data_IF_732626613193
#
_entry.id   IF_732626613193
#
_cell.length_a   1.000
_cell.length_b   1.000
_cell.length_c   1.000
_cell.angle_alpha   90.00
_cell.angle_beta   90.00
_cell.angle_gamma   90.00
#
_symmetry.space_group_name_H-M   'P 1'
#
loop_
_entity.id
_entity.type
_entity.pdbx_description
1 polymer ?
#
# COMPACT_ATOMS: atom_id res chain seq x y z
N UNK A 1 52.79 4.87 -9.84
CA UNK A 1 51.92 6.19 -10.07
C UNK A 1 50.81 6.63 -9.32
N UNK A 2 50.46 7.16 -8.26
CA UNK A 2 49.01 7.32 -7.96
C UNK A 2 47.81 8.21 -8.84
N UNK A 3 47.27 7.43 -9.45
CA UNK A 3 46.17 8.31 -10.48
C UNK A 3 44.76 8.99 -9.77
N UNK A 4 44.28 10.55 -10.10
CA UNK A 4 43.46 10.94 -8.99
C UNK A 4 41.65 10.83 -10.30
N UNK A 5 40.64 10.38 -9.33
CA UNK A 5 40.01 10.44 -10.43
C UNK A 5 39.10 11.82 -9.80
N UNK A 6 38.41 12.42 -10.30
CA UNK A 6 37.60 13.59 -10.42
C UNK A 6 36.18 13.78 -11.09
N UNK A 7 34.96 13.65 -10.92
CA UNK A 7 34.15 13.91 -11.59
C UNK A 7 33.08 14.01 -10.53
N UNK A 8 32.09 15.09 -11.47
CA UNK A 8 30.74 15.89 -11.27
C UNK A 8 29.15 14.69 -11.59
N UNK A 9 28.32 14.87 -10.99
CA UNK A 9 27.27 14.33 -10.96
C UNK A 9 26.45 15.10 -10.97
N UNK A 10 25.42 15.59 -11.92
CA UNK A 10 24.10 15.72 -11.64
C UNK A 10 23.08 14.81 -11.18
N UNK A 11 22.08 15.17 -10.31
CA UNK A 11 21.02 14.28 -9.71
C UNK A 11 19.94 15.00 -9.82
N UNK A 12 18.71 14.06 -10.39
CA UNK A 12 17.09 14.58 -10.70
C UNK A 12 16.70 13.74 -10.04
N UNK A 13 15.40 13.89 -9.37
CA UNK A 13 13.99 13.74 -8.97
C UNK A 13 13.51 13.70 -10.76
N UNK A 14 12.46 12.35 -10.56
CA UNK A 14 12.08 12.17 -11.70
C UNK A 14 11.26 10.45 -11.08
N UNK A 15 10.27 9.93 -12.57
CA UNK A 15 9.42 8.82 -12.53
C UNK A 15 9.58 8.13 -13.56
N UNK A 16 10.12 7.03 -13.54
CA UNK A 16 10.04 5.70 -14.20
C UNK A 16 11.50 5.50 -14.85
N UNK A 17 11.69 5.58 -16.03
CA UNK A 17 13.10 5.63 -16.84
C UNK A 17 13.03 6.54 -17.89
N UNK A 18 14.47 7.32 -17.75
CA UNK A 18 14.52 8.53 -18.95
C UNK A 18 16.23 7.75 -19.92
N UNK A 19 15.86 7.73 -20.53
CA UNK A 19 17.26 7.14 -21.81
C UNK A 19 18.60 8.35 -21.75
N UNK A 20 19.61 7.79 -21.66
CA UNK A 20 20.38 8.71 -21.90
C UNK A 20 19.91 10.30 -23.10
N UNK A 21 19.28 9.60 -23.93
CA UNK A 21 19.46 10.70 -24.99
C UNK A 21 18.33 12.22 -24.42
N UNK A 22 17.41 11.54 -23.75
CA UNK A 22 16.37 12.51 -23.10
C UNK A 22 16.71 12.95 -21.92
N UNK A 23 18.55 12.91 -21.12
CA UNK A 23 18.95 13.55 -20.12
C UNK A 23 19.95 14.35 -20.69
N UNK A 24 20.19 14.29 -21.89
CA UNK A 24 21.36 15.38 -22.90
C UNK A 24 19.99 17.17 -23.04
N UNK A 25 21.10 18.02 -22.37
CA UNK A 25 21.24 19.32 -22.52
C UNK A 25 21.53 20.01 -23.45
N UNK A 26 21.34 20.91 -24.19
CA UNK A 26 21.81 22.36 -25.34
C UNK A 26 22.90 22.88 -24.32
N UNK A 27 22.20 23.41 -23.25
CA UNK A 27 23.61 24.02 -22.31
C UNK A 27 24.58 23.57 -21.79
N UNK A 28 24.68 21.66 -21.76
CA UNK A 28 25.51 20.98 -21.36
C UNK A 28 26.91 21.27 -21.75
N UNK A 29 27.92 21.78 -20.49
CA UNK A 29 29.42 21.63 -20.88
C UNK A 29 30.24 20.81 -21.66
N UNK A 30 30.83 20.93 -22.72
CA UNK A 30 31.66 20.07 -23.16
C UNK A 30 32.26 18.67 -22.14
N UNK A 31 32.08 17.82 -22.65
CA UNK A 31 32.89 16.22 -21.76
C UNK A 31 31.59 16.15 -21.08
N UNK A 32 30.74 16.67 -21.05
CA UNK A 32 28.98 16.08 -19.90
C UNK A 32 28.70 14.83 -20.69
N UNK A 33 28.76 14.07 -19.80
CA UNK A 33 28.28 12.29 -20.51
C UNK A 33 27.27 12.10 -20.01
N UNK A 34 25.87 12.11 -20.97
CA UNK A 34 24.38 11.91 -20.58
C UNK A 34 24.31 10.49 -20.74
N UNK A 35 23.63 10.14 -19.12
CA UNK A 35 23.88 8.31 -18.52
C UNK A 35 21.95 8.22 -18.55
N UNK A 36 21.67 6.80 -18.68
CA UNK A 36 20.49 6.62 -18.26
C UNK A 36 20.17 6.84 -16.82
N UNK A 37 18.57 7.47 -16.96
CA UNK A 37 18.06 7.35 -15.61
C UNK A 37 17.16 7.25 -14.92
N UNK A 38 17.10 5.51 -13.95
CA UNK A 38 16.10 4.78 -13.49
C UNK A 38 15.29 5.37 -12.06
N UNK A 39 14.21 5.91 -12.09
CA UNK A 39 13.98 6.51 -10.90
C UNK A 39 12.84 5.51 -10.29
N UNK A 40 13.45 4.41 -10.26
CA UNK A 40 12.28 3.01 -9.45
C UNK A 40 12.81 2.65 -8.61
N UNK A 41 12.39 2.61 -6.96
CA UNK A 41 12.92 2.23 -6.48
C UNK A 41 12.79 0.89 -5.88
N UNK A 42 12.02 0.82 -6.46
CA UNK A 42 11.14 -0.99 -6.28
C UNK A 42 11.78 -1.54 -7.23
N UNK A 43 12.57 -2.86 -6.77
CA UNK A 43 13.12 -3.55 -7.73
C UNK A 43 12.48 -4.84 -8.07
N UNK A 44 11.61 -5.28 -6.83
CA UNK A 44 10.85 -6.57 -7.39
C UNK A 44 9.56 -6.58 -6.81
N UNK A 45 8.35 -7.23 -7.15
CA UNK A 45 7.14 -7.31 -6.38
C UNK A 45 7.00 -8.68 -6.76
N UNK A 46 6.40 -9.64 -5.89
CA UNK A 46 5.23 -10.66 -5.66
C UNK A 46 3.82 -10.63 -5.27
N UNK A 47 3.52 -11.68 -5.68
CA UNK A 47 2.02 -11.90 -4.60
C UNK A 47 1.72 -13.07 -5.07
N UNK A 48 0.53 -13.96 -3.87
CA UNK A 48 0.28 -14.65 -3.77
C UNK A 48 -0.89 -14.74 -3.06
N UNK A 49 -2.10 -15.16 -3.89
CA UNK A 49 -3.93 -15.23 -2.79
C UNK A 49 -3.91 -16.59 -2.75
N UNK A 50 -4.46 -16.91 -1.79
CA UNK A 50 -4.72 -18.24 -0.69
C UNK A 50 -5.41 -18.01 -0.54
N UNK A 51 -7.22 -19.06 -0.45
CA UNK A 51 -8.31 -19.14 0.41
C UNK A 51 -7.82 -19.00 1.94
N UNK A 52 -8.50 -18.48 2.59
CA UNK A 52 -8.22 -18.14 3.78
C UNK A 52 -9.82 -18.45 4.99
N UNK A 53 -9.54 -19.23 5.97
CA UNK A 53 -10.98 -19.59 7.03
C UNK A 53 -10.37 -18.65 8.07
N UNK A 54 -11.43 -17.73 8.78
CA UNK A 54 -11.58 -16.82 9.48
C UNK A 54 -12.31 -17.38 10.23
N UNK A 55 -12.15 -17.24 11.54
CA UNK A 55 -12.86 -18.29 12.63
C UNK A 55 -13.60 -19.59 12.03
N UNK A 56 -14.90 -19.62 11.63
CA UNK A 56 -15.68 -20.43 11.19
C UNK A 56 -16.54 -20.06 9.78
N UNK A 57 -16.34 -18.82 8.90
CA UNK A 57 -15.92 -18.33 7.86
C UNK A 57 -15.44 -18.90 6.71
N UNK A 58 -15.47 -19.16 5.29
CA UNK A 58 -14.44 -20.18 4.57
C UNK A 58 -14.49 -18.98 3.57
N UNK A 59 -15.55 -17.68 3.60
CA UNK A 59 -15.64 -17.27 2.05
C UNK A 59 -14.41 -16.09 2.01
N UNK A 60 -13.08 -15.95 2.91
CA UNK A 60 -11.72 -15.02 2.80
C UNK A 60 -11.03 -15.35 1.91
N UNK A 61 -10.50 -14.30 1.07
CA UNK A 61 -8.90 -14.71 0.61
C UNK A 61 -7.97 -13.70 1.18
N UNK A 62 -7.12 -14.52 1.57
CA UNK A 62 -5.40 -14.02 1.20
C UNK A 62 -4.49 -13.69 0.76
N UNK A 63 -4.36 -12.06 0.67
CA UNK A 63 -3.08 -11.70 -0.18
C UNK A 63 -2.02 -11.18 0.32
N UNK A 64 -0.93 -12.21 0.09
CA UNK A 64 0.18 -12.11 0.94
C UNK A 64 1.41 -11.27 -0.61
N UNK A 65 1.99 -9.88 -0.13
CA UNK A 65 2.53 -9.17 -1.15
C UNK A 65 3.76 -8.96 -0.50
N UNK A 66 5.21 -9.21 -1.47
CA UNK A 66 6.52 -9.20 -1.15
C UNK A 66 7.16 -8.35 -2.07
N UNK A 67 7.63 -7.36 -1.41
CA UNK A 67 8.34 -6.01 -2.10
C UNK A 67 9.40 -5.94 -1.83
N UNK A 68 10.30 -5.83 -2.49
CA UNK A 68 11.96 -5.98 -2.48
C UNK A 68 12.28 -3.90 -3.15
N UNK A 69 12.45 -3.22 -1.80
CA UNK A 69 13.09 -2.10 -2.72
C UNK A 69 14.86 -2.10 -2.50
N UNK A 70 15.36 -1.09 -3.15
CA UNK A 70 16.81 -0.44 -2.93
C UNK A 70 16.76 0.04 -1.79
N UNK A 71 16.36 0.25 -0.77
CA UNK A 71 16.26 1.08 0.85
C UNK A 71 16.27 2.78 0.23
N UNK A 72 15.50 3.15 -0.60
CA UNK A 72 15.52 4.72 -1.00
C UNK A 72 13.79 4.53 -0.56
N UNK A 73 13.06 3.83 -0.49
CA UNK A 73 11.88 3.63 0.02
C UNK A 73 11.58 2.63 0.97
N UNK A 74 10.84 2.68 2.41
CA UNK A 74 10.25 1.48 2.52
C UNK A 74 8.88 0.70 1.68
N UNK A 75 9.01 -0.27 2.01
CA UNK A 75 8.07 -1.24 1.39
C UNK A 75 6.47 -0.68 1.82
N UNK A 76 6.42 -0.46 2.82
CA UNK A 76 5.08 -0.39 2.91
C UNK A 76 4.52 1.64 2.78
N UNK A 77 5.80 2.40 2.50
CA UNK A 77 5.19 3.57 1.93
C UNK A 77 5.10 3.47 0.85
N UNK A 78 5.82 2.78 -0.18
CA UNK A 78 6.04 2.01 -1.70
C UNK A 78 4.15 1.67 -1.81
N UNK A 79 4.04 1.03 -0.76
CA UNK A 79 2.75 0.26 -0.89
C UNK A 79 1.64 1.53 -1.13
N UNK A 80 1.48 2.15 0.03
CA UNK A 80 0.58 3.35 0.58
C UNK A 80 0.74 4.57 -1.10
N UNK A 81 2.06 4.88 -1.15
CA UNK A 81 1.64 5.35 -2.22
C UNK A 81 1.01 5.08 -3.91
N UNK A 82 1.60 3.43 -4.14
CA UNK A 82 0.69 2.98 -5.07
C UNK A 82 -0.68 2.94 -4.38
N UNK A 83 -1.04 2.29 -3.84
CA UNK A 83 -2.09 2.63 -3.43
C UNK A 83 -3.36 3.99 -3.55
N UNK A 84 -2.43 4.80 -2.90
CA UNK A 84 -2.98 6.24 -3.66
C UNK A 84 -3.58 6.45 -5.19
N UNK A 85 -2.33 6.18 -5.58
CA UNK A 85 -2.07 6.54 -7.01
C UNK A 85 -3.09 5.68 -8.02
N UNK A 86 -3.63 4.81 -7.71
CA UNK A 86 -4.39 3.58 -8.05
C UNK A 86 -6.00 4.26 -7.98
N UNK A 87 -6.23 4.56 -6.34
CA UNK A 87 -7.62 5.46 -6.28
C UNK A 87 -7.94 6.66 -7.07
N UNK A 88 -6.46 7.39 -7.01
CA UNK A 88 -6.88 9.12 -8.37
C UNK A 88 -7.16 8.47 -9.29
N UNK A 89 -6.79 7.36 -10.44
CA UNK A 89 -6.75 6.76 -11.69
C UNK A 89 -8.20 6.13 -11.60
N UNK A 90 -9.09 5.43 -10.37
CA UNK A 90 -10.73 5.08 -10.46
C UNK A 90 -11.52 6.60 -9.70
N UNK A 91 -11.04 7.53 -9.01
CA UNK A 91 -11.71 8.62 -9.33
C UNK A 91 -12.48 8.89 -10.20
N UNK A 92 -11.44 9.08 -11.67
CA UNK A 92 -11.84 9.54 -12.78
C UNK A 92 -13.02 8.63 -13.16
N UNK A 93 -13.30 7.17 -12.68
CA UNK A 93 -14.56 6.68 -12.93
C UNK A 93 -15.91 6.50 -12.36
N UNK A 94 -15.37 7.01 -11.14
CA UNK A 94 -16.73 7.49 -9.87
C UNK A 94 -16.97 8.75 -10.46
N UNK A 95 -16.82 9.26 -10.70
CA UNK A 95 -17.25 10.82 -11.42
C UNK A 95 -18.51 10.87 -13.06
N UNK A 96 -18.28 9.60 -13.24
CA UNK A 96 -18.97 9.29 -14.54
C UNK A 96 -20.41 9.25 -14.26
N UNK A 97 -20.54 8.69 -13.01
CA UNK A 97 -22.54 8.26 -12.82
C UNK A 97 -22.98 9.15 -11.26
N UNK A 98 -23.81 9.71 -11.28
CA UNK A 98 -24.50 10.13 -10.22
C UNK A 98 -24.59 8.97 -9.19
N UNK A 99 -24.78 8.17 -9.65
CA UNK A 99 -24.89 6.32 -9.06
C UNK A 99 -23.47 5.99 -8.07
N UNK A 100 -22.66 5.96 -8.56
CA UNK A 100 -21.44 5.98 -7.78
C UNK A 100 -21.00 7.29 -7.10
N UNK A 101 -21.27 8.46 -7.24
CA UNK A 101 -20.91 9.51 -6.44
C UNK A 101 -22.14 9.73 -5.37
N UNK A 102 -23.15 8.84 -4.97
CA UNK A 102 -24.08 8.72 -4.02
C UNK A 102 -24.05 7.43 -3.43
N UNK A 103 -23.70 6.39 -4.06
CA UNK A 103 -22.85 4.84 -3.10
C UNK A 103 -22.16 4.91 -2.21
N UNK A 104 -22.75 5.35 -1.17
CA UNK A 104 -22.00 5.31 0.25
C UNK A 104 -21.27 3.27 0.34
N UNK A 105 -20.16 3.87 -0.55
CA UNK A 105 -19.59 2.39 -0.72
C UNK A 105 -18.36 2.12 0.47
N UNK A 106 -18.63 1.27 2.12
CA UNK A 106 -18.09 1.13 2.82
C UNK A 106 -18.84 2.17 4.44
N UNK A 107 -19.95 1.59 4.50
CA UNK A 107 -19.97 1.87 5.72
C UNK A 107 -19.48 0.60 6.23
N UNK A 108 -18.24 0.09 6.98
CA UNK A 108 -18.27 -0.77 7.54
C UNK A 108 -19.68 -1.09 8.47
N UNK A 109 -20.43 -2.42 8.33
CA UNK A 109 -21.03 -2.80 9.41
C UNK A 109 -20.55 -2.77 10.64
N UNK A 110 -20.55 -1.70 11.70
CA UNK A 110 -20.19 -1.16 12.69
C UNK A 110 -20.75 -2.79 13.21
N UNK A 111 -20.10 -3.65 13.89
CA UNK A 111 -20.64 -4.64 14.01
C UNK A 111 -21.86 -4.13 15.12
N UNK A 112 -22.78 -4.13 15.40
CA UNK A 112 -23.55 -3.60 16.56
C UNK A 112 -23.03 -3.35 17.81
N UNK A 113 -23.32 -2.62 18.66
CA UNK A 113 -23.03 -2.93 19.89
C UNK A 113 -23.72 -4.28 20.87
N UNK A 114 -24.63 -4.25 19.95
CA UNK A 114 -25.42 -6.28 20.44
C UNK A 114 -24.56 -7.14 20.41
N UNK A 115 -23.72 -6.93 19.06
CA UNK A 115 -22.85 -8.21 18.35
C UNK A 115 -22.16 -8.40 19.30
N UNK A 116 -21.45 -7.20 19.60
CA UNK A 116 -20.54 -7.48 21.04
C UNK A 116 -20.97 -7.78 22.49
N UNK A 117 -22.33 -7.18 22.86
CA UNK A 117 -22.66 -8.07 24.25
C UNK A 117 -23.14 -9.40 23.81
N UNK A 118 -23.27 -10.10 23.13
CA UNK A 118 -23.88 -11.23 22.77
C UNK A 118 -22.91 -12.15 22.48
N UNK A 119 -22.10 -11.85 22.41
CA UNK A 119 -19.96 -12.57 22.94
C UNK A 119 -19.58 -11.97 23.98
N UNK A 120 -20.28 -11.76 25.08
CA UNK A 120 -19.93 -11.59 26.44
C UNK A 120 -19.99 -12.97 26.82
N UNK A 121 -18.98 -13.49 27.96
CA UNK A 121 -18.89 -14.59 27.93
C UNK A 121 -19.75 -14.24 29.83
N UNK A 122 -20.13 -15.63 30.38
CA UNK A 122 -21.73 -15.20 31.42
C UNK A 122 -20.66 -14.33 32.63
N UNK A 123 -19.07 -14.66 32.90
CA UNK A 123 -18.07 -14.40 33.85
C UNK A 123 -18.06 -13.12 33.68
N UNK A 124 -18.13 -12.06 32.44
CA UNK A 124 -18.55 -10.80 32.18
C UNK A 124 -19.63 -9.82 32.33
N UNK A 125 -20.61 -10.89 32.91
CA UNK A 125 -21.88 -9.99 32.73
C UNK A 125 -22.24 -9.97 34.42
N UNK A 126 -22.20 -8.75 34.71
CA UNK A 126 -22.04 -8.46 36.08
C UNK A 126 -23.62 -9.21 36.76
N UNK A 127 -23.25 -10.22 37.38
CA UNK A 127 -24.31 -11.09 38.05
C UNK A 127 -24.41 -11.48 39.21
N UNK A 128 -25.38 -11.62 39.96
CA UNK A 128 -25.75 -12.15 41.73
C UNK A 128 -24.73 -13.58 41.76
N UNK A 129 -24.31 -13.86 42.59
CA UNK A 129 -23.49 -14.94 42.79
C UNK A 129 -24.21 -16.24 42.72
N UNK A 130 -25.69 -15.60 43.40
CA UNK A 130 -26.72 -17.25 42.94
C UNK A 130 -27.06 -17.27 41.32
N UNK A 131 -27.54 -15.94 41.14
CA UNK A 131 -27.55 -16.15 39.61
C UNK A 131 -26.52 -16.56 38.62
N UNK A 132 -25.42 -16.50 39.18
CA UNK A 132 -24.17 -17.16 38.18
C UNK A 132 -23.72 -18.02 38.78
N UNK A 133 -24.21 -18.92 39.52
CA UNK A 133 -24.30 -20.46 39.47
C UNK A 133 -25.25 -20.85 38.97
N UNK A 134 -26.39 -20.55 38.69
CA UNK A 134 -27.48 -21.16 37.98
C UNK A 134 -27.39 -21.02 36.38
N UNK A 135 -26.60 -19.92 36.27
CA UNK A 135 -26.26 -20.18 34.76
C UNK A 135 -25.04 -21.15 33.68
N UNK A 136 -24.10 -20.94 35.07
CA UNK A 136 -22.83 -21.78 34.89
C UNK A 136 -23.30 -23.45 34.84
#
# INVERSE_FOLDING_TARGET
EGKGFKAIMTVNKGRGYVPAEGNKKDDAPVGTLAVDALYTPVSKVNYQVEPARVGSNDGFDKLTLEIMTNGTIIPEDALGLSARILTEHLDLFTDLTEVAKTADVMKEAETSSEEKMLDRTIEELDLSVRSYNCLK
#
